data_IF_674708602620
#
_entry.id   IF_674708602620
#
_cell.length_a   1.000
_cell.length_b   1.000
_cell.length_c   1.000
_cell.angle_alpha   90.00
_cell.angle_beta   90.00
_cell.angle_gamma   90.00
#
_symmetry.space_group_name_H-M   'P 1'
#
loop_
_entity.id
_entity.type
_entity.pdbx_description
1 polymer ?
#
# COMPACT_ATOMS: atom_id res chain seq x y z
N UNK A 1 11.16 -10.98 -2.61
CA UNK A 1 11.40 -10.05 -1.67
C UNK A 1 10.05 -9.06 -2.22
N UNK A 2 8.96 -9.67 -1.48
CA UNK A 2 7.64 -9.19 -1.38
C UNK A 2 7.59 -7.63 -1.91
N UNK A 3 7.41 -6.97 -2.44
CA UNK A 3 6.81 -5.18 -2.65
C UNK A 3 5.57 -5.12 -1.76
N UNK A 4 6.24 -4.55 -0.33
CA UNK A 4 4.85 -3.67 0.28
C UNK A 4 4.39 -2.67 -0.09
N UNK A 5 2.93 -2.75 -0.55
CA UNK A 5 2.62 -1.52 -1.17
C UNK A 5 2.66 0.00 -0.29
N UNK A 6 3.30 0.43 -0.88
CA UNK A 6 4.06 1.76 -0.01
C UNK A 6 2.79 2.30 1.01
N UNK A 7 2.31 2.27 1.77
CA UNK A 7 1.82 3.17 2.54
C UNK A 7 2.55 4.24 3.32
N UNK A 8 2.02 5.57 2.64
CA UNK A 8 2.54 6.84 2.59
C UNK A 8 3.99 6.58 2.05
N UNK A 9 4.18 8.03 1.29
CA UNK A 9 4.76 9.51 0.61
C UNK A 9 4.03 10.31 -0.01
N UNK A 10 3.44 10.84 1.10
CA UNK A 10 2.70 12.65 0.50
C UNK A 10 3.78 13.22 0.20
N UNK A 11 4.55 13.92 -1.02
CA UNK A 11 4.84 15.13 -1.34
C UNK A 11 4.23 16.14 -2.58
N UNK A 12 3.80 16.61 -1.90
CA UNK A 12 2.61 17.74 -2.93
C UNK A 12 3.94 18.96 -3.53
N UNK A 13 4.34 18.55 -4.75
CA UNK A 13 4.82 19.91 -5.09
C UNK A 13 5.05 19.53 -6.49
N UNK A 14 4.62 20.52 -7.00
CA UNK A 14 4.28 20.59 -8.60
C UNK A 14 5.54 20.94 -9.09
N UNK A 15 6.32 20.46 -10.33
CA UNK A 15 7.25 21.17 -11.58
C UNK A 15 7.56 19.88 -12.65
N UNK A 16 7.04 20.22 -13.54
CA UNK A 16 7.73 20.17 -14.89
C UNK A 16 8.50 18.60 -15.32
N UNK A 17 7.70 18.04 -16.46
CA UNK A 17 7.81 17.52 -17.76
C UNK A 17 8.34 15.89 -17.70
N UNK A 18 8.33 15.53 -19.14
CA UNK A 18 7.83 14.12 -19.39
C UNK A 18 8.90 13.35 -20.52
N UNK A 19 9.05 12.10 -20.10
CA UNK A 19 9.88 11.13 -21.21
C UNK A 19 9.83 9.53 -20.75
N UNK A 20 9.78 8.69 -21.58
CA UNK A 20 10.82 7.58 -22.08
C UNK A 20 10.00 6.43 -21.67
N UNK A 21 9.53 5.75 -22.35
CA UNK A 21 9.33 4.26 -21.96
C UNK A 21 10.87 3.27 -21.84
N UNK A 22 10.78 2.24 -21.14
CA UNK A 22 11.76 1.33 -21.23
C UNK A 22 11.67 0.13 -20.23
N UNK A 23 11.43 -0.90 -20.47
CA UNK A 23 11.14 -1.99 -18.86
C UNK A 23 11.65 -3.16 -19.63
N UNK A 24 13.02 -3.06 -19.23
CA UNK A 24 14.33 -4.16 -19.68
C UNK A 24 15.31 -4.01 -18.25
N UNK A 25 15.31 -5.40 -18.30
CA UNK A 25 16.12 -6.03 -16.69
C UNK A 25 17.22 -5.42 -16.69
N UNK A 26 17.39 -4.94 -15.37
CA UNK A 26 18.33 -4.57 -14.50
C UNK A 26 17.98 -3.09 -13.54
N UNK A 27 17.97 -3.74 -11.83
CA UNK A 27 17.38 -2.97 -11.04
C UNK A 27 18.48 -1.14 -11.08
N UNK A 28 17.51 -0.02 -12.02
CA UNK A 28 17.69 0.87 -11.91
C UNK A 28 16.78 2.01 -11.10
N UNK A 29 17.11 3.60 -10.56
CA UNK A 29 16.44 3.82 -9.28
C UNK A 29 14.99 4.18 -9.53
N UNK A 30 14.27 3.21 -9.22
CA UNK A 30 12.45 3.77 -9.20
C UNK A 30 12.03 4.21 -8.25
N UNK A 31 12.89 5.22 -7.11
CA UNK A 31 12.90 5.27 -6.34
C UNK A 31 14.06 6.87 -5.23
N UNK A 32 14.19 7.59 -6.63
CA UNK A 32 15.19 8.47 -6.84
C UNK A 32 14.48 9.52 -6.83
N UNK A 33 13.33 10.27 -5.78
CA UNK A 33 12.42 10.78 -5.02
C UNK A 33 12.22 10.93 -3.84
N UNK A 34 13.28 10.16 -2.94
CA UNK A 34 13.22 10.73 -1.57
C UNK A 34 13.00 11.61 -1.03
N UNK A 35 12.60 12.69 -0.85
CA UNK A 35 12.29 14.11 -0.26
C UNK A 35 12.49 13.56 1.55
N UNK A 36 13.18 13.97 2.07
CA UNK A 36 13.02 13.54 3.59
C UNK A 36 11.89 12.95 4.22
N UNK A 37 12.02 11.51 4.45
CA UNK A 37 10.91 10.65 5.20
C UNK A 37 10.81 11.41 6.70
N UNK A 38 9.55 11.74 6.51
CA UNK A 38 8.93 12.40 8.38
C UNK A 38 8.74 11.33 9.37
N UNK A 39 9.53 10.17 9.60
CA UNK A 39 9.47 9.39 10.34
C UNK A 39 8.27 9.72 11.19
N UNK A 40 8.37 10.71 12.62
CA UNK A 40 7.35 10.73 13.18
C UNK A 40 6.11 10.35 12.57
N UNK A 41 5.61 10.84 11.34
CA UNK A 41 4.02 10.78 11.10
C UNK A 41 4.26 9.32 10.30
N UNK A 42 5.00 9.00 9.78
CA UNK A 42 5.25 7.58 9.40
C UNK A 42 4.64 6.83 10.35
N UNK A 43 5.62 6.75 11.21
CA UNK A 43 5.29 6.18 12.99
C UNK A 43 3.83 5.96 13.48
N UNK A 44 3.17 7.45 13.08
CA UNK A 44 1.58 7.79 13.49
C UNK A 44 0.94 6.67 12.71
N UNK A 45 1.34 7.06 11.06
CA UNK A 45 -0.07 5.92 10.00
C UNK A 45 0.42 4.47 10.47
N UNK A 46 1.60 3.96 10.96
CA UNK A 46 1.98 2.58 11.01
C UNK A 46 1.03 1.92 12.09
N UNK A 47 1.14 3.11 13.13
CA UNK A 47 0.15 2.91 14.56
C UNK A 47 -0.99 2.73 14.35
N UNK A 48 -1.62 3.55 13.30
CA UNK A 48 -3.15 3.52 13.12
C UNK A 48 -3.43 1.87 12.14
N UNK A 49 -2.47 2.06 11.09
CA UNK A 49 -2.93 0.54 10.49
C UNK A 49 -2.51 -0.27 11.18
N UNK A 50 -1.65 -0.64 12.22
CA UNK A 50 -2.09 -1.48 13.60
C UNK A 50 -3.44 -1.73 14.03
N UNK A 51 -3.98 -0.58 14.69
CA UNK A 51 -5.35 -0.59 15.25
C UNK A 51 -6.24 -0.64 14.37
N UNK A 52 -6.47 -0.08 13.32
CA UNK A 52 -7.87 -0.45 12.25
C UNK A 52 -7.36 -2.03 11.48
N UNK A 53 -6.32 -2.73 11.47
CA UNK A 53 -5.73 -3.90 10.86
C UNK A 53 -5.80 -3.52 9.53
N UNK A 54 -6.16 -2.84 8.74
CA UNK A 54 -6.22 -2.24 7.22
C UNK A 54 -5.21 -0.51 6.81
N UNK A 55 -4.82 -0.63 5.70
CA UNK A 55 -3.63 0.24 5.14
C UNK A 55 -4.85 1.11 4.29
N UNK A 56 -4.80 2.75 3.61
CA UNK A 56 -4.98 3.40 2.71
C UNK A 56 -3.71 3.61 2.03
N UNK A 57 -3.37 3.71 0.66
CA UNK A 57 -2.77 4.73 -0.08
C UNK A 57 -3.75 5.83 -0.87
N UNK A 58 -4.02 7.02 -0.37
CA UNK A 58 -5.21 8.08 -1.05
C UNK A 58 -3.54 8.81 -1.96
N UNK A 59 -3.25 7.82 -3.37
CA UNK A 59 -3.17 8.74 -4.40
C UNK A 59 -1.19 9.15 -3.89
N UNK A 60 -0.87 8.49 -2.78
CA UNK A 60 0.36 8.83 -2.29
C UNK A 60 1.91 7.98 -3.33
N UNK A 61 1.53 7.13 -3.82
CA UNK A 61 2.15 6.18 -5.16
C UNK A 61 2.02 6.96 -6.44
N UNK A 62 0.38 7.25 -6.83
CA UNK A 62 0.57 7.55 -8.04
C UNK A 62 -0.89 8.80 -7.54
N UNK A 63 -0.88 9.93 -8.34
CA UNK A 63 -2.42 10.85 -8.79
C UNK A 63 -3.15 10.31 -9.65
N UNK A 64 -4.29 10.07 -8.75
CA UNK A 64 -5.33 9.28 -9.20
C UNK A 64 -5.47 8.03 -9.27
N UNK A 65 -4.64 7.36 -8.69
CA UNK A 65 -4.54 5.83 -7.74
C UNK A 65 -5.11 5.84 -6.32
N UNK A 66 -6.01 4.84 -5.69
CA UNK A 66 -6.65 5.09 -4.16
C UNK A 66 -6.33 3.46 -4.14
N UNK A 67 -5.61 2.51 -3.24
CA UNK A 67 -5.29 1.31 -2.77
C UNK A 67 -5.49 0.86 -1.29
N UNK A 68 -6.50 -0.33 -0.87
CA UNK A 68 -6.69 -0.50 0.28
C UNK A 68 -6.19 -1.75 0.57
N UNK A 69 -5.39 -1.78 1.42
CA UNK A 69 -4.48 -3.11 1.99
C UNK A 69 -4.40 -3.99 3.27
N UNK A 70 -4.44 -4.97 3.33
CA UNK A 70 -4.53 -5.94 4.63
C UNK A 70 -3.20 -6.53 5.07
N UNK A 71 -2.89 -7.07 6.33
CA UNK A 71 -1.73 -7.57 5.91
C UNK A 71 -2.25 -9.24 6.30
N UNK A 72 -1.18 -9.97 5.75
CA UNK A 72 -1.48 -11.72 5.82
C UNK A 72 -0.43 -11.83 6.88
N UNK A 73 -0.70 -12.74 7.84
CA UNK A 73 -0.28 -12.55 9.30
C UNK A 73 0.04 -14.39 9.38
N UNK A 74 1.28 -14.44 9.86
CA UNK A 74 1.80 -16.05 10.97
C UNK A 74 0.69 -16.51 12.00
N UNK A 75 1.43 -17.37 12.40
CA UNK A 75 0.52 -18.04 13.99
C UNK A 75 0.78 -17.04 14.70
N UNK A 76 1.41 -16.55 14.90
CA UNK A 76 2.38 -15.58 15.85
C UNK A 76 1.52 -14.14 16.33
N UNK A 77 0.91 -14.19 15.00
CA UNK A 77 0.12 -12.31 14.54
C UNK A 77 1.24 -11.55 13.73
N UNK A 78 2.01 -11.80 13.55
CA UNK A 78 3.56 -11.44 12.82
C UNK A 78 3.34 -11.21 11.15
N UNK A 79 2.80 -9.58 10.66
CA UNK A 79 3.12 -9.66 9.42
C UNK A 79 4.05 -10.44 8.58
N UNK A 80 3.62 -10.97 7.44
CA UNK A 80 4.84 -11.74 6.60
C UNK A 80 4.51 -11.09 4.79
N UNK A 81 3.41 -10.83 4.83
CA UNK A 81 2.79 -9.91 3.54
C UNK A 81 1.69 -9.16 3.37
N UNK A 82 1.19 -8.59 2.72
CA UNK A 82 0.08 -7.51 2.59
C UNK A 82 -0.60 -7.84 1.21
N UNK A 83 -1.96 -7.95 1.44
CA UNK A 83 -2.45 -7.63 -0.02
C UNK A 83 -3.35 -6.46 -0.17
N UNK A 84 -3.44 -6.18 -1.41
CA UNK A 84 -4.20 -4.96 -1.56
C UNK A 84 -5.37 -5.31 -2.94
N UNK A 85 -6.17 -4.49 -3.35
CA UNK A 85 -6.29 -3.68 -4.60
C UNK A 85 -6.59 -2.42 -4.87
N UNK A 86 -6.56 -1.46 -6.22
CA UNK A 86 -5.99 -0.43 -6.47
C UNK A 86 -7.18 -0.47 -7.28
N UNK A 87 -7.46 1.13 -7.42
CA UNK A 87 -8.52 1.63 -8.40
C UNK A 87 -8.01 2.45 -8.56
N UNK A 88 -8.97 3.40 -9.31
CA UNK A 88 -8.90 5.06 -9.72
C UNK A 88 -9.12 5.46 -8.91
N UNK A 89 -9.11 6.77 -8.42
CA UNK A 89 -9.92 7.28 -6.87
C UNK A 89 -11.13 7.93 -7.60
N UNK A 90 -11.41 8.06 -8.96
CA UNK A 90 -12.64 8.77 -9.23
C UNK A 90 -13.42 7.90 -8.75
N UNK A 91 -13.31 6.35 -8.88
CA UNK A 91 -14.11 5.33 -8.67
C UNK A 91 -14.10 4.70 -7.08
N UNK A 92 -13.27 5.58 -6.11
CA UNK A 92 -13.06 5.05 -5.12
C UNK A 92 -14.50 6.07 -4.21
N UNK A 93 -14.84 5.27 -3.50
CA UNK A 93 -16.20 5.24 -2.89
C UNK A 93 -15.89 4.69 -1.31
N UNK A 94 -15.82 6.10 -0.32
CA UNK A 94 -15.30 5.46 1.37
C UNK A 94 -16.37 4.70 1.85
N UNK A 95 -17.93 4.54 1.31
CA UNK A 95 -19.11 3.88 1.69
C UNK A 95 -18.82 2.31 1.57
N UNK A 96 -18.34 2.27 0.61
CA UNK A 96 -17.85 0.78 0.19
C UNK A 96 -16.52 0.07 1.24
N UNK A 97 -15.53 1.24 1.73
CA UNK A 97 -14.56 0.70 2.15
C UNK A 97 -14.39 -0.44 3.59
N UNK A 98 -16.24 -0.41 4.02
CA UNK A 98 -15.95 -1.50 5.45
C UNK A 98 -15.67 -3.11 4.20
N UNK A 99 -16.68 -2.82 3.56
CA UNK A 99 -16.79 -4.04 2.34
C UNK A 99 -15.74 -4.54 1.57
N UNK A 100 -15.08 -3.84 1.54
CA UNK A 100 -13.63 -4.00 0.43
C UNK A 100 -12.34 -4.74 1.50
N UNK A 101 -12.41 -3.89 2.68
CA UNK A 101 -11.85 -4.79 3.82
C UNK A 101 -12.46 -6.05 4.35
N UNK A 102 -13.23 -5.99 4.38
CA UNK A 102 -14.12 -7.13 4.53
C UNK A 102 -13.54 -8.50 3.65
N UNK A 103 -13.71 -8.43 2.29
CA UNK A 103 -13.03 -9.03 1.53
C UNK A 103 -11.72 -9.67 1.29
N UNK A 104 -11.37 -8.50 1.50
CA UNK A 104 -9.58 -8.20 1.61
C UNK A 104 -9.08 -9.18 3.18
N UNK A 105 -9.69 -9.43 4.01
CA UNK A 105 -9.33 -9.84 5.58
C UNK A 105 -10.00 -11.43 5.00
N UNK A 106 -10.79 -11.75 4.34
CA UNK A 106 -11.24 -13.01 4.47
C UNK A 106 -10.45 -13.77 3.10
N UNK A 107 -9.94 -13.00 2.63
CA UNK A 107 -8.67 -13.39 1.43
C UNK A 107 -7.67 -13.42 1.90
N UNK A 108 -6.88 -12.77 3.08
CA UNK A 108 -6.01 -12.70 3.69
C UNK A 108 -6.11 -14.15 4.40
N UNK A 109 -6.91 -14.24 5.35
CA UNK A 109 -7.04 -16.06 6.54
C UNK A 109 -6.72 -16.80 5.11
N UNK A 110 -7.50 -16.72 4.35
CA UNK A 110 -7.23 -17.83 3.78
C UNK A 110 -6.04 -18.19 2.80
N UNK A 111 -4.79 -17.37 2.66
CA UNK A 111 -3.80 -17.15 2.55
C UNK A 111 -3.02 -17.34 3.54
N UNK A 112 -3.25 -17.42 4.46
CA UNK A 112 -2.41 -17.58 6.05
C UNK A 112 -2.69 -18.77 5.83
N UNK A 113 -3.93 -19.35 5.96
CA UNK A 113 -4.13 -21.16 6.05
C UNK A 113 -3.41 -21.29 5.34
N UNK A 114 -2.93 -21.60 4.02
CA UNK A 114 -2.21 -22.05 3.40
C UNK A 114 -0.61 -21.90 3.31
N UNK A 115 -0.13 -20.65 4.21
CA UNK A 115 1.28 -20.68 4.59
C UNK A 115 1.34 -21.32 5.77
N UNK A 116 0.24 -21.73 6.32
CA UNK A 116 0.51 -22.18 7.82
C UNK A 116 1.24 -23.97 7.78
N UNK A 117 1.28 -24.67 6.05
CA UNK A 117 0.88 -25.96 5.85
C UNK A 117 2.36 -26.12 5.45
#
# INVERSE_FOLDING_TARGET
MLGAIPVSLGNRSRRGRPGGLGWAGRGGPLYRGADEVDLPRLRRELALVRRRGFAINDQQTETGLTAVGVPIKDTSGTPQAGLSIALSTARFDRDALPAWVGVLSAAAERAESALAN
#
